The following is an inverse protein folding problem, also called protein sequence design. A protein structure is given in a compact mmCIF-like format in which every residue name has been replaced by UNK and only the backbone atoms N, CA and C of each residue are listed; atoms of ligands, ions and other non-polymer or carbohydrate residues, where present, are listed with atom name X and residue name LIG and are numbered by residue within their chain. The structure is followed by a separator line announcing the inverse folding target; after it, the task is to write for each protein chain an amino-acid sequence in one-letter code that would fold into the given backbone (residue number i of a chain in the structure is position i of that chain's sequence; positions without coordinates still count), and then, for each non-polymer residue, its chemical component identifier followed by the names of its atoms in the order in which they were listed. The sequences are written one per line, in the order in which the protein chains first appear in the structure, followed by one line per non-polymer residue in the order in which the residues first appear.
data_IF_346057554296
#
_entry.id   IF_346057554296
#
_cell.length_a   1.000
_cell.length_b   1.000
_cell.length_c   1.000
_cell.angle_alpha   90.00
_cell.angle_beta   90.00
_cell.angle_gamma   90.00
#
_symmetry.space_group_name_H-M   'P 1'
#
loop_
_entity.id
_entity.type
_entity.pdbx_description
1 polymer ?
#
# COMPACT_ATOMS: atom_id res chain seq x y z
N UNK A 1 32.69 61.50 23.52
CA UNK A 1 31.72 60.79 23.86
C UNK A 1 30.94 60.28 22.90
N UNK A 2 30.60 58.85 23.00
CA UNK A 2 29.52 57.59 21.84
C UNK A 2 28.65 58.62 21.98
N UNK A 3 28.04 58.29 20.49
CA UNK A 3 26.16 58.12 19.67
C UNK A 3 26.16 58.13 18.37
N UNK A 4 25.98 57.52 17.25
CA UNK A 4 24.98 56.31 17.47
C UNK A 4 25.52 55.85 15.98
N UNK A 5 25.61 53.98 16.48
CA UNK A 5 25.78 53.06 14.98
C UNK A 5 24.44 52.49 15.30
N UNK A 6 22.97 53.04 14.33
CA UNK A 6 22.19 52.05 14.19
C UNK A 6 21.98 51.24 13.48
N UNK A 7 21.87 50.09 14.00
CA UNK A 7 21.17 49.09 13.39
C UNK A 7 21.10 48.64 12.02
N UNK A 8 21.31 47.83 10.90
CA UNK A 8 20.85 47.53 9.70
C UNK A 8 21.23 45.91 9.90
N UNK A 9 20.69 44.96 10.75
CA UNK A 9 21.56 43.34 10.24
C UNK A 9 20.24 42.42 10.90
N UNK A 10 18.87 43.12 9.76
CA UNK A 10 17.89 41.90 9.73
C UNK A 10 17.19 42.09 8.50
N UNK A 11 17.99 41.10 7.60
CA UNK A 11 17.32 40.70 6.41
C UNK A 11 18.40 39.43 5.48
N UNK A 12 18.82 37.91 6.68
CA UNK A 12 19.39 37.29 5.68
C UNK A 12 19.00 35.92 6.36
N UNK A 13 17.85 35.80 7.62
CA UNK A 13 17.76 34.43 7.91
C UNK A 13 16.18 34.06 7.32
N UNK A 14 15.36 34.96 5.95
CA UNK A 14 14.11 34.58 5.44
C UNK A 14 14.27 33.90 4.28
N UNK A 15 15.07 32.95 3.64
CA UNK A 15 15.58 32.70 2.26
C UNK A 15 15.96 31.21 2.76
N UNK A 16 15.45 30.13 2.91
CA UNK A 16 15.37 28.77 2.59
C UNK A 16 14.68 27.55 3.37
N UNK A 17 13.75 27.46 3.22
CA UNK A 17 12.77 26.69 3.86
C UNK A 17 11.77 26.91 2.42
N UNK A 18 12.20 26.58 1.56
CA UNK A 18 11.71 25.97 0.17
C UNK A 18 11.80 24.44 0.51
N UNK A 19 10.56 23.76 1.18
CA UNK A 19 10.29 22.47 1.20
C UNK A 19 10.40 22.32 -0.21
N UNK A 20 11.25 21.58 -1.26
CA UNK A 20 10.77 21.23 -2.35
C UNK A 20 10.86 19.79 -1.72
N UNK A 21 9.15 19.27 -2.06
CA UNK A 21 8.74 17.91 -2.53
C UNK A 21 9.52 17.50 -3.28
N UNK A 22 10.63 16.94 -3.28
CA UNK A 22 11.94 16.55 -4.76
C UNK A 22 10.66 15.73 -5.55
N UNK A 23 10.69 15.77 -6.57
CA UNK A 23 10.30 15.04 -7.32
C UNK A 23 10.79 13.51 -7.30
N UNK A 24 9.58 12.89 -7.58
CA UNK A 24 10.04 11.13 -7.18
C UNK A 24 10.93 10.29 -8.46
N UNK A 25 11.80 9.91 -7.84
CA UNK A 25 12.87 9.11 -8.54
C UNK A 25 11.99 8.64 -9.67
N UNK A 26 12.98 8.23 -10.59
CA UNK A 26 12.21 6.78 -11.59
C UNK A 26 11.90 5.50 -10.86
N UNK A 27 12.35 5.06 -10.04
CA UNK A 27 12.18 3.82 -9.13
C UNK A 27 10.90 4.41 -8.35
N UNK A 28 10.67 5.05 -7.89
CA UNK A 28 9.30 5.50 -7.25
C UNK A 28 8.20 5.92 -8.05
N UNK A 29 8.70 6.56 -9.31
CA UNK A 29 7.81 7.22 -10.44
C UNK A 29 6.83 5.37 -10.71
N UNK A 30 8.02 4.28 -10.93
CA UNK A 30 7.80 2.71 -11.29
C UNK A 30 6.72 2.08 -10.46
N UNK A 31 7.05 2.38 -9.08
CA UNK A 31 6.30 2.16 -8.13
C UNK A 31 4.96 2.84 -8.00
N UNK A 32 5.26 4.14 -8.41
CA UNK A 32 3.64 5.13 -8.48
C UNK A 32 2.50 4.43 -9.35
N UNK A 33 3.25 4.00 -10.62
CA UNK A 33 2.60 3.65 -11.72
C UNK A 33 1.96 1.99 -11.90
N UNK A 34 2.94 1.36 -10.83
CA UNK A 34 2.76 -0.25 -10.51
C UNK A 34 1.02 0.10 -9.85
N UNK A 35 1.51 1.20 -8.79
CA UNK A 35 0.33 1.29 -7.80
C UNK A 35 -1.02 1.72 -8.26
N UNK A 36 -0.95 2.80 -9.16
CA UNK A 36 -1.98 3.06 -10.17
C UNK A 36 -2.59 2.08 -11.02
N UNK A 37 -1.51 1.59 -11.66
CA UNK A 37 -2.56 0.16 -12.60
C UNK A 37 -3.17 -1.07 -11.54
N UNK A 38 -2.62 -1.08 -10.63
CA UNK A 38 -3.15 -2.04 -9.91
C UNK A 38 -4.70 -1.83 -9.11
N UNK A 39 -4.87 -0.48 -8.73
CA UNK A 39 -6.17 0.40 -8.27
C UNK A 39 -6.93 0.70 -9.15
N UNK A 40 -6.32 0.95 -10.74
CA UNK A 40 -7.19 0.87 -11.68
C UNK A 40 -8.72 -0.06 -12.54
N UNK A 41 -8.07 -1.45 -11.89
CA UNK A 41 -8.89 -2.07 -12.16
C UNK A 41 -9.81 -2.35 -10.88
N UNK A 42 -11.03 -2.36 -11.31
CA UNK A 42 -12.15 -2.54 -10.73
C UNK A 42 -12.69 -3.55 -9.05
N UNK A 43 -13.26 -3.67 -8.37
CA UNK A 43 -13.86 -4.52 -7.16
C UNK A 43 -13.67 -5.83 -7.90
N UNK A 44 -15.26 -5.69 -8.57
CA UNK A 44 -15.57 -7.02 -9.66
C UNK A 44 -14.02 -7.73 -10.40
N UNK A 45 -13.64 -7.14 -11.29
CA UNK A 45 -13.08 -7.68 -12.23
C UNK A 45 -11.72 -8.08 -11.06
N UNK A 46 -10.76 -7.68 -10.11
CA UNK A 46 -9.64 -7.71 -9.16
C UNK A 46 -9.87 -8.74 -8.29
N UNK A 47 -11.37 -8.88 -7.61
CA UNK A 47 -11.58 -9.14 -6.24
C UNK A 47 -12.14 -10.27 -6.75
N UNK A 48 -13.77 -10.15 -7.56
CA UNK A 48 -14.88 -10.78 -8.15
C UNK A 48 -14.96 -11.73 -8.90
N UNK A 49 -13.73 -11.88 -9.95
CA UNK A 49 -13.31 -12.12 -11.03
C UNK A 49 -14.90 -11.82 -12.16
N UNK A 50 -15.47 -11.67 -12.12
CA UNK A 50 -16.50 -10.93 -12.82
C UNK A 50 -16.39 -9.41 -13.87
N UNK A 51 -16.41 -9.95 -15.03
CA UNK A 51 -16.12 -9.30 -16.49
C UNK A 51 -17.28 -9.43 -17.30
N UNK A 52 -17.99 -8.06 -17.59
CA UNK A 52 -19.08 -7.58 -18.36
C UNK A 52 -20.53 -8.86 -17.77
N UNK A 53 -20.25 -8.25 -16.76
CA UNK A 53 -21.28 -9.50 -16.15
C UNK A 53 -21.17 -10.70 -16.11
N UNK A 54 -19.88 -11.56 -16.05
CA UNK A 54 -19.48 -13.36 -16.26
C UNK A 54 -18.66 -13.42 -15.29
N UNK A 55 -18.37 -13.84 -14.68
CA UNK A 55 -17.35 -14.62 -14.34
C UNK A 55 -16.29 -15.28 -15.03
N UNK A 56 -15.09 -15.12 -14.99
CA UNK A 56 -14.05 -14.94 -15.62
C UNK A 56 -12.62 -15.25 -14.97
N UNK A 57 -12.98 -16.74 -13.98
CA UNK A 57 -11.59 -17.09 -12.72
C UNK A 57 -10.14 -17.21 -13.82
N UNK A 58 -10.49 -17.42 -14.75
CA UNK A 58 -9.07 -17.71 -15.65
C UNK A 58 -8.41 -16.11 -16.17
N UNK A 59 -9.29 -15.12 -16.24
CA UNK A 59 -8.61 -14.15 -16.57
C UNK A 59 -8.12 -13.16 -15.53
N UNK A 60 -8.96 -12.92 -14.21
CA UNK A 60 -8.53 -12.66 -13.30
C UNK A 60 -7.26 -13.40 -12.58
N UNK A 61 -6.79 -14.53 -12.57
CA UNK A 61 -5.93 -15.19 -12.43
C UNK A 61 -4.81 -14.86 -12.97
N UNK A 62 -4.85 -14.40 -14.49
CA UNK A 62 -3.84 -13.36 -15.34
C UNK A 62 -3.60 -12.21 -14.59
N UNK A 63 -4.63 -11.52 -14.35
CA UNK A 63 -4.61 -10.39 -13.35
C UNK A 63 -3.55 -10.32 -12.75
N UNK A 64 -4.35 -11.21 -11.12
CA UNK A 64 -3.35 -11.34 -10.10
C UNK A 64 -2.34 -11.65 -10.18
N UNK A 65 -1.38 -12.57 -10.85
CA UNK A 65 -0.21 -12.69 -11.83
C UNK A 65 0.51 -11.56 -12.47
N UNK A 66 -0.27 -10.50 -12.85
CA UNK A 66 0.98 -9.40 -13.12
C UNK A 66 1.46 -8.74 -11.77
N UNK A 67 0.81 -9.07 -10.82
CA UNK A 67 0.90 -8.30 -9.92
C UNK A 67 1.54 -8.55 -8.72
N UNK A 68 1.19 -9.88 -8.69
CA UNK A 68 1.64 -10.48 -7.43
C UNK A 68 2.73 -11.93 -7.38
N UNK A 69 3.86 -11.92 -6.40
CA UNK A 69 4.08 -13.63 -6.90
C UNK A 69 3.38 -14.89 -6.93
N UNK A 70 4.12 -15.38 -7.71
CA UNK A 70 3.35 -17.25 -7.74
C UNK A 70 2.83 -18.07 -6.31
N UNK A 71 4.11 -17.61 -5.29
CA UNK A 71 4.19 -18.09 -4.45
C UNK A 71 3.29 -17.59 -3.43
N UNK A 72 2.41 -16.48 -3.73
CA UNK A 72 1.40 -15.50 -3.04
C UNK A 72 0.18 -16.02 -4.17
N UNK A 73 -0.06 -16.30 -4.50
CA UNK A 73 -1.35 -16.85 -5.17
C UNK A 73 -1.75 -18.92 -5.41
N UNK A 74 -2.66 -18.35 -4.56
CA UNK A 74 -3.35 -20.02 -4.08
C UNK A 74 -3.95 -20.06 -5.58
N UNK A 75 -3.32 -21.42 -6.14
CA UNK A 75 -3.64 -21.99 -7.82
C UNK A 75 -4.66 -22.28 -7.94
N UNK A 76 -5.64 -22.03 -9.50
CA UNK A 76 -6.68 -22.25 -9.49
C UNK A 76 -6.96 -23.77 -9.21
N UNK A 77 -7.62 -24.64 -8.23
CA UNK A 77 -8.09 -25.98 -7.89
C UNK A 77 -9.17 -26.72 -9.03
N UNK A 78 -10.25 -25.72 -9.22
CA UNK A 78 -12.02 -26.21 -9.90
C UNK A 78 -12.22 -25.04 -10.88
N UNK A 79 -12.93 -25.04 -11.80
CA UNK A 79 -13.21 -25.02 -13.49
C UNK A 79 -14.17 -23.68 -12.58
N UNK A 80 -14.30 -23.28 -11.02
CA UNK A 80 -15.09 -22.07 -11.14
C UNK A 80 -14.49 -21.48 -10.07
N UNK A 81 -13.07 -21.33 -9.66
CA UNK A 81 -12.87 -20.66 -8.57
C UNK A 81 -11.65 -19.84 -9.53
N UNK A 82 -11.38 -18.63 -8.82
CA UNK A 82 -10.50 -17.49 -9.52
C UNK A 82 -8.91 -18.21 -8.32
N UNK A 83 -7.82 -17.54 -9.25
CA UNK A 83 -6.99 -17.67 -8.16
C UNK A 83 -7.06 -16.29 -6.92
N UNK A 84 -6.66 -16.65 -5.70
CA UNK A 84 -6.94 -15.66 -4.79
C UNK A 84 -5.33 -15.78 -4.04
N UNK A 85 -5.23 -14.31 -3.55
CA UNK A 85 -4.21 -13.83 -3.05
C UNK A 85 -3.83 -14.53 -1.56
N UNK A 86 -3.41 -15.81 -1.27
CA UNK A 86 -2.98 -16.49 0.22
C UNK A 86 -4.30 -16.57 0.90
N UNK A 87 -5.30 -16.86 0.37
CA UNK A 87 -6.68 -16.98 0.95
C UNK A 87 -6.88 -15.98 2.04
N UNK A 88 -6.32 -14.53 1.54
CA UNK A 88 -6.77 -13.03 1.81
C UNK A 88 -8.06 -12.47 0.44
N UNK A 89 -9.31 -12.91 0.51
CA UNK A 89 -10.21 -12.50 0.13
C UNK A 89 -10.31 -11.05 -0.65
N UNK A 90 -9.99 -10.76 -0.24
CA UNK A 90 -10.28 -8.61 -0.14
C UNK A 90 -8.76 -7.89 0.46
N UNK A 91 -7.73 -7.89 -0.02
CA UNK A 91 -6.62 -7.71 0.45
C UNK A 91 -6.40 -5.99 -0.09
N UNK A 92 -7.05 -5.93 -1.09
CA UNK A 92 -7.28 -3.85 -1.56
C UNK A 92 -8.31 -3.24 -0.17
N UNK A 93 -8.90 -4.64 0.40
CA UNK A 93 -9.52 -3.72 1.21
C UNK A 93 -10.09 -4.20 2.82
N UNK A 94 -8.73 -3.53 3.50
CA UNK A 94 -8.54 -4.73 4.84
C UNK A 94 -9.34 -4.08 6.02
N UNK A 95 -10.54 -4.73 5.94
CA UNK A 95 -11.61 -4.49 7.46
C UNK A 95 -12.14 -5.41 7.16
N UNK A 96 -12.29 -6.86 8.21
CA UNK A 96 -13.33 -7.81 8.51
C UNK A 96 -14.21 -8.29 7.58
N UNK A 97 -13.46 -8.67 6.78
CA UNK A 97 -15.16 -9.74 6.10
C UNK A 97 -15.72 -9.66 4.68
N UNK A 98 -16.59 -10.57 4.33
CA UNK A 98 -17.19 -10.01 3.11
C UNK A 98 -18.03 -8.61 3.67
N UNK A 99 -18.90 -8.42 4.29
CA UNK A 99 -19.70 -7.89 4.68
C UNK A 99 -19.38 -5.91 3.73
N UNK A 100 -18.23 -5.59 3.94
CA UNK A 100 -17.57 -4.24 3.17
C UNK A 100 -17.76 -4.08 1.52
N UNK A 101 -17.85 -5.47 1.14
CA UNK A 101 -17.94 -5.86 -0.38
C UNK A 101 -19.04 -5.13 -0.97
N UNK A 102 -20.00 -5.55 -0.33
CA UNK A 102 -21.03 -4.99 -0.28
C UNK A 102 -21.58 -3.66 -0.56
N UNK A 103 -21.00 -2.84 1.04
CA UNK A 103 -21.00 -1.26 1.05
C UNK A 103 -20.72 -0.49 -0.27
N UNK A 104 -19.14 -0.87 -0.91
CA UNK A 104 -19.06 0.23 -1.51
C UNK A 104 -17.73 -0.47 -3.54
N UNK A 105 -18.33 -2.03 -3.42
CA UNK A 105 -17.79 -2.80 -4.70
C UNK A 105 -18.38 -2.94 -5.43
N UNK A 106 -19.65 -2.48 -5.86
CA UNK A 106 -20.65 -3.65 -6.95
C UNK A 106 -20.35 -3.03 -8.41
N UNK A 107 -19.59 -1.31 -8.07
CA UNK A 107 -19.37 -0.74 -9.57
C UNK A 107 -18.71 0.16 -9.60
N UNK A 108 -17.17 0.42 -9.83
CA UNK A 108 -16.07 0.97 -9.92
C UNK A 108 -14.59 1.59 -8.87
N UNK A 109 -14.44 2.57 -9.00
CA UNK A 109 -13.06 2.93 -8.21
C UNK A 109 -13.38 2.61 -6.78
N UNK A 110 -12.56 2.65 -6.29
CA UNK A 110 -12.42 2.81 -4.88
C UNK A 110 -12.60 4.01 -4.26
N UNK A 111 -13.79 4.17 -3.88
CA UNK A 111 -14.00 5.55 -2.77
C UNK A 111 -13.26 6.03 -2.05
N UNK A 112 -12.73 7.05 -1.94
CA UNK A 112 -11.58 7.92 -0.80
C UNK A 112 -10.85 6.95 -0.68
N UNK A 113 -9.85 5.90 -1.78
CA UNK A 113 -8.71 5.69 -1.75
C UNK A 113 -7.45 6.85 -1.78
N UNK A 114 -6.21 6.40 -1.04
CA UNK A 114 -4.97 7.23 -1.00
C UNK A 114 -4.25 6.45 -0.98
N UNK A 115 -3.26 6.83 -2.09
CA UNK A 115 -1.88 5.95 -2.32
C UNK A 115 -0.95 7.20 -1.76
N UNK A 116 -0.12 6.36 -1.33
CA UNK A 116 0.93 7.09 -0.51
C UNK A 116 2.27 6.33 0.11
N UNK A 117 3.17 7.00 1.05
CA UNK A 117 4.28 5.96 1.17
C UNK A 117 5.28 5.43 0.18
N UNK A 118 5.14 5.79 -1.28
CA UNK A 118 6.17 5.35 -2.37
C UNK A 118 7.22 5.84 -2.00
N UNK A 119 8.20 4.47 -1.87
CA UNK A 119 9.59 4.20 -1.97
C UNK A 119 9.99 3.09 -2.40
N UNK A 120 11.20 3.38 -3.05
CA UNK A 120 12.25 2.43 -3.32
C UNK A 120 13.58 2.70 -3.41
N UNK A 121 13.90 1.53 -3.50
CA UNK A 121 15.26 1.31 -3.22
C UNK A 121 16.32 0.26 -3.66
N UNK A 122 17.23 0.56 -5.06
CA UNK A 122 17.25 -0.86 -5.70
C UNK A 122 15.83 -1.35 -6.56
N UNK A 123 16.46 -3.07 -5.84
CA UNK A 123 15.71 -3.90 -6.44
C UNK A 123 13.76 -3.51 -5.23
N UNK A 124 14.03 -3.23 -4.48
CA UNK A 124 13.19 -2.97 -3.22
C UNK A 124 11.87 -1.62 -3.25
N UNK A 125 10.70 -2.17 -2.81
CA UNK A 125 9.78 -1.13 -2.98
C UNK A 125 8.36 -1.16 -2.13
N UNK A 126 8.40 0.12 -1.95
CA UNK A 126 6.78 0.30 -1.34
C UNK A 126 5.62 0.81 -1.60
N UNK A 127 4.46 0.97 -1.00
CA UNK A 127 3.52 1.85 -1.56
C UNK A 127 2.42 1.91 -0.36
N UNK A 128 1.49 2.31 0.16
CA UNK A 128 0.64 2.08 0.96
C UNK A 128 -0.53 2.61 0.21
N UNK A 129 -2.00 1.71 0.51
CA UNK A 129 -3.25 2.07 0.22
C UNK A 129 -3.81 2.34 1.44
N UNK A 130 -4.49 3.45 1.39
CA UNK A 130 -5.38 4.25 2.36
C UNK A 130 -7.11 4.16 2.04
N UNK A 131 -8.37 4.01 2.86
CA UNK A 131 -9.53 4.06 2.54
C UNK A 131 -10.00 4.99 4.04
N UNK A 132 -10.65 5.97 3.26
CA UNK A 132 -11.20 6.50 4.48
C UNK A 132 -11.40 6.34 5.64
N UNK A 133 -12.27 4.83 5.72
CA UNK A 133 -12.84 4.38 6.91
C UNK A 133 -12.58 2.94 7.16
N UNK A 134 -11.39 2.21 5.69
CA UNK A 134 -11.44 0.93 6.22
C UNK A 134 -9.84 0.32 5.98
N UNK A 135 -9.46 1.04 6.93
CA UNK A 135 -7.61 1.08 6.94
C UNK A 135 -6.75 0.55 6.00
N UNK A 136 -5.46 0.44 6.20
CA UNK A 136 -4.57 0.67 5.06
C UNK A 136 -3.55 -0.22 5.04
N UNK A 137 -3.34 -0.35 3.56
CA UNK A 137 -2.40 -2.39 3.30
C UNK A 137 -1.15 -1.13 3.03
N UNK A 138 -0.40 -1.40 3.51
CA UNK A 138 1.44 -1.40 3.20
C UNK A 138 1.72 -2.49 2.36
N UNK A 139 1.90 -1.99 1.17
CA UNK A 139 2.43 -3.70 -0.49
C UNK A 139 3.98 -3.31 -0.42
N UNK A 140 4.53 -4.72 0.01
CA UNK A 140 6.24 -4.73 -0.13
C UNK A 140 6.14 -5.13 -1.68
N UNK A 141 7.20 -4.76 -2.36
CA UNK A 141 7.37 -5.20 -3.36
C UNK A 141 9.24 -5.30 -3.94
N UNK A 142 9.27 -5.93 -4.86
CA UNK A 142 10.58 -6.34 -5.79
C UNK A 142 10.64 -6.36 -6.87
N UNK A 143 11.32 -6.19 -7.45
CA UNK A 143 11.83 -5.92 -9.43
C UNK A 143 12.50 -7.56 -9.85
N UNK A 144 11.41 -8.06 -10.46
CA UNK A 144 12.14 -9.22 -11.27
C UNK A 144 12.09 -9.11 -12.09
N UNK A 145 13.04 -9.39 -13.26
CA UNK A 145 13.30 -9.04 -14.75
C UNK A 145 12.68 -7.88 -15.64
N UNK A 146 12.82 -6.94 -14.82
CA UNK A 146 11.95 -5.22 -14.72
C UNK A 146 11.02 -5.56 -14.67
N UNK A 147 10.34 -6.24 -13.84
CA UNK A 147 9.08 -5.96 -13.35
C UNK A 147 8.34 -5.93 -11.99
N UNK A 148 7.92 -5.19 -11.53
CA UNK A 148 7.84 -4.61 -10.64
C UNK A 148 6.56 -5.95 -9.35
N UNK A 149 6.70 -6.50 -8.83
CA UNK A 149 6.03 -7.71 -8.26
C UNK A 149 5.88 -7.57 -6.56
N UNK A 150 4.69 -7.72 -6.19
CA UNK A 150 4.40 -7.73 -4.51
C UNK A 150 5.03 -9.42 -4.35
N UNK A 151 5.40 -9.30 -2.87
CA UNK A 151 6.27 -10.17 -2.40
C UNK A 151 5.73 -10.25 -1.20
N UNK A 152 5.13 -9.48 -0.62
CA UNK A 152 4.24 -9.29 0.48
C UNK A 152 3.76 -8.40 0.83
N UNK A 153 2.11 -8.08 1.76
CA UNK A 153 1.49 -6.98 2.02
C UNK A 153 1.14 -6.96 4.10
N UNK A 154 1.05 -5.98 4.62
CA UNK A 154 0.68 -5.79 5.79
C UNK A 154 -0.61 -4.54 5.89
N UNK A 155 -1.72 -5.50 6.54
CA UNK A 155 -2.96 -4.74 6.64
C UNK A 155 -3.56 -4.49 7.89
N UNK A 156 -3.20 -3.01 8.10
CA UNK A 156 -3.02 -2.32 9.49
C UNK A 156 -4.70 -1.46 9.71
N UNK A 157 -4.81 -1.45 10.90
CA UNK A 157 -5.47 -0.29 11.18
C UNK A 157 -5.05 0.65 12.35
N UNK A 158 -5.12 2.07 12.14
CA UNK A 158 -4.32 3.26 12.70
C UNK A 158 -6.17 3.59 13.63
N UNK A 159 -5.66 3.59 14.43
CA UNK A 159 -7.37 4.16 15.75
C UNK A 159 -6.59 4.66 16.33
N UNK A 160 -7.25 5.80 16.89
CA UNK A 160 -7.25 6.64 18.07
C UNK A 160 -8.24 6.59 19.06
N UNK A 161 -7.76 5.29 19.70
CA UNK A 161 -9.09 6.01 21.27
C UNK A 161 -9.11 6.74 21.74
N UNK A 162 -10.47 7.35 21.73
CA UNK A 162 -11.04 8.78 22.42
C UNK A 162 -10.09 9.34 23.63
N UNK A 163 -9.24 8.06 24.06
CA UNK A 163 -8.41 8.80 25.26
C UNK A 163 -6.64 8.75 25.02
N UNK A 164 -6.23 9.41 24.01
CA UNK A 164 -5.04 9.69 23.99
C UNK A 164 -3.69 8.49 23.38
N UNK A 165 -4.20 8.00 22.90
CA UNK A 165 -3.29 6.95 21.94
C UNK A 165 -3.56 6.32 20.65
N UNK A 166 -2.77 7.17 19.75
CA UNK A 166 -2.65 6.18 18.98
C UNK A 166 -2.15 4.71 18.37
N UNK A 167 -3.01 3.89 18.18
CA UNK A 167 -2.17 2.75 18.09
C UNK A 167 -2.60 1.98 16.47
N UNK A 168 -1.13 0.99 16.06
CA UNK A 168 -1.61 0.36 15.10
C UNK A 168 -2.14 -1.41 15.63
N UNK A 169 -3.30 -1.61 15.19
CA UNK A 169 -3.69 -3.10 15.27
C UNK A 169 -3.55 -3.25 13.95
N UNK A 170 -3.00 -4.89 13.54
CA UNK A 170 -2.05 -5.64 12.38
C UNK A 170 -3.81 -6.34 12.08
N UNK A 171 -3.86 -6.64 11.35
CA UNK A 171 -5.25 -6.81 10.53
C UNK A 171 -4.78 -8.03 10.61
N UNK A 172 -3.65 -8.51 9.14
CA UNK A 172 -3.28 -9.30 8.42
C UNK A 172 -2.09 -9.55 8.15
N UNK A 173 -1.22 -10.16 7.49
CA UNK A 173 0.08 -10.65 6.68
C UNK A 173 0.20 -11.59 6.02
N UNK A 174 0.65 -11.42 4.91
CA UNK A 174 0.63 -12.41 3.66
C UNK A 174 1.74 -13.81 4.08
N UNK A 175 3.26 -12.86 4.66
CA UNK A 175 3.97 -13.53 4.82
C UNK A 175 4.75 -13.18 6.30
N UNK A 176 6.19 -14.32 6.65
CA UNK A 176 6.79 -13.64 7.24
C UNK A 176 7.35 -12.18 7.14
N UNK A 177 7.80 -11.12 8.04
CA UNK A 177 8.60 -9.72 7.09
C UNK A 177 10.10 -10.17 7.57
N UNK A 178 10.59 -9.83 6.02
CA UNK A 178 11.87 -9.51 5.69
C UNK A 178 12.28 -8.07 6.47
N UNK A 179 13.98 -8.16 7.04
CA UNK A 179 14.46 -6.51 8.09
C UNK A 179 14.24 -5.82 6.87
N UNK A 180 14.14 -5.59 5.88
CA UNK A 180 14.00 -4.79 4.79
C UNK A 180 12.43 -3.84 4.85
N UNK A 181 11.84 -4.89 4.57
CA UNK A 181 10.11 -4.53 4.64
C UNK A 181 10.12 -3.40 6.18
N UNK A 182 10.80 -4.02 7.44
CA UNK A 182 10.16 -3.00 8.51
C UNK A 182 10.39 -1.62 8.66
N UNK A 183 11.61 -1.47 7.61
CA UNK A 183 11.94 0.40 7.26
C UNK A 183 10.86 0.91 7.03
N UNK A 184 9.92 0.24 6.00
CA UNK A 184 8.82 0.93 5.19
C UNK A 184 7.90 0.82 5.50
N UNK A 185 7.77 -0.08 6.66
CA UNK A 185 6.37 -0.06 8.46
C UNK A 185 5.91 1.44 8.55
N UNK A 186 5.21 1.53 8.90
CA UNK A 186 4.66 2.95 8.86
C UNK A 186 4.71 2.93 10.69
N UNK A 187 5.35 4.04 11.15
CA UNK A 187 6.18 4.37 12.07
C UNK A 187 5.47 3.12 13.97
N UNK A 188 4.05 3.70 13.41
CA UNK A 188 3.07 3.09 14.83
C UNK A 188 2.77 1.83 14.88
N UNK A 189 3.07 1.47 13.68
CA UNK A 189 2.77 -0.31 13.14
C UNK A 189 4.42 -1.06 13.66
N UNK A 190 5.38 -0.26 13.38
CA UNK A 190 6.85 -1.23 13.33
C UNK A 190 6.78 -2.47 14.76
N UNK A 191 6.32 -1.89 15.54
CA UNK A 191 6.76 -2.67 16.91
C UNK A 191 5.68 -4.30 16.89
N UNK A 192 4.22 -3.65 16.33
CA UNK A 192 3.10 -5.01 15.82
C UNK A 192 3.89 -5.50 14.52
N UNK A 193 4.77 -5.38 13.59
CA UNK A 193 4.78 -5.82 12.68
C UNK A 193 5.95 -6.65 13.26
N UNK A 194 7.00 -5.97 13.54
CA UNK A 194 8.19 -6.59 13.65
C UNK A 194 7.61 -8.32 14.72
N UNK A 195 6.84 -8.52 15.27
CA UNK A 195 6.65 -9.62 15.90
C UNK A 195 6.64 -11.07 14.41
N UNK A 196 5.97 -10.03 13.46
CA UNK A 196 6.45 -11.53 12.13
C UNK A 196 7.39 -11.00 11.28
N UNK A 197 8.75 -11.32 12.14
CA UNK A 197 10.17 -11.02 11.63
C UNK A 197 10.56 -12.25 11.23
N UNK A 198 10.72 -12.85 10.06
CA UNK A 198 11.61 -14.05 9.62
C UNK A 198 12.65 -14.04 10.71
N UNK A 199 12.53 -15.30 11.38
CA UNK A 199 13.52 -15.90 12.22
C UNK A 199 14.58 -16.63 11.27
#
# INVERSE_FOLDING_TARGET
MMKKFISIAIACCALSISVFAGSLTSAQTEVKEFADRMYSYSANEFEGALFNGKQDGARNCRILKIFFIDGLLTPEDKKWRSCEVAGVGYLRYPKLGSYDFDLYGEKGAIKGLKIYGIQADGDKGTFTAETTNFGSVNYFLRKFNNQWKIVNASAFNISGEKNSHTYCAMIEILNDIEPWQLKWVHPLCVDEVSKYLKK
#
